data_IF_059183272616
#
_entry.id   IF_059183272616
#
_cell.length_a   1.000
_cell.length_b   1.000
_cell.length_c   1.000
_cell.angle_alpha   90.00
_cell.angle_beta   90.00
_cell.angle_gamma   90.00
#
_symmetry.space_group_name_H-M   'P 1'
#
loop_
_entity.id
_entity.type
_entity.pdbx_description
1 polymer ?
#
# COMPACT_ATOMS: atom_id res chain seq x y z
N UNK A 1 -22.79 -21.78 -39.05
CA UNK A 1 -22.40 -20.57 -39.30
C UNK A 1 -23.00 -19.58 -37.92
N UNK A 2 -24.15 -19.66 -37.73
CA UNK A 2 -24.84 -18.99 -36.30
C UNK A 2 -24.37 -18.82 -35.17
N UNK A 3 -23.29 -20.14 -34.86
CA UNK A 3 -22.81 -20.78 -33.29
C UNK A 3 -21.70 -19.44 -33.29
N UNK A 4 -21.04 -19.00 -34.25
CA UNK A 4 -19.80 -18.47 -34.12
C UNK A 4 -20.35 -16.53 -34.15
N UNK A 5 -21.49 -16.23 -34.25
CA UNK A 5 -21.94 -14.95 -34.40
C UNK A 5 -22.37 -14.85 -33.03
N UNK A 6 -23.17 -16.24 -32.40
CA UNK A 6 -23.78 -15.86 -31.07
C UNK A 6 -22.13 -16.16 -29.70
N UNK A 7 -21.20 -16.19 -30.20
CA UNK A 7 -19.85 -16.50 -29.40
C UNK A 7 -19.59 -15.05 -29.61
N UNK A 8 -19.63 -14.22 -30.91
CA UNK A 8 -18.89 -13.10 -30.88
C UNK A 8 -19.84 -11.68 -30.21
N UNK A 9 -21.23 -11.90 -29.96
CA UNK A 9 -22.24 -11.04 -29.63
C UNK A 9 -21.72 -11.57 -28.12
N UNK A 10 -22.11 -12.66 -27.04
CA UNK A 10 -20.90 -12.38 -25.78
C UNK A 10 -20.10 -12.02 -25.60
N UNK A 11 -18.97 -12.10 -26.56
CA UNK A 11 -17.83 -11.87 -25.92
C UNK A 11 -17.94 -10.05 -26.19
N UNK A 12 -18.49 -9.34 -26.63
CA UNK A 12 -18.63 -8.17 -27.33
C UNK A 12 -19.63 -6.91 -26.16
N UNK A 13 -20.51 -8.20 -25.55
CA UNK A 13 -21.14 -7.94 -24.21
C UNK A 13 -20.81 -7.81 -22.76
N UNK A 14 -19.81 -9.05 -22.93
CA UNK A 14 -19.27 -9.31 -21.70
C UNK A 14 -17.87 -7.87 -21.32
N UNK A 15 -17.71 -7.28 -22.55
CA UNK A 15 -16.29 -6.62 -22.78
C UNK A 15 -16.72 -5.39 -22.50
N UNK A 16 -18.24 -4.94 -23.10
CA UNK A 16 -18.95 -4.09 -22.70
C UNK A 16 -19.71 -4.24 -20.98
N UNK A 17 -19.75 -5.08 -20.62
CA UNK A 17 -19.79 -5.01 -19.05
C UNK A 17 -18.96 -4.92 -18.31
N UNK A 18 -17.89 -5.01 -18.95
CA UNK A 18 -16.26 -5.64 -18.13
C UNK A 18 -16.13 -3.47 -17.95
N UNK A 19 -16.41 -2.82 -19.29
CA UNK A 19 -15.78 -1.65 -19.68
C UNK A 19 -16.71 -0.62 -18.68
N UNK A 20 -18.06 -1.07 -18.48
CA UNK A 20 -18.70 0.20 -17.51
C UNK A 20 -19.09 -0.18 -16.30
N UNK A 21 -18.70 -1.55 -16.07
CA UNK A 21 -18.43 -1.87 -14.10
C UNK A 21 -17.71 -0.63 -13.65
N UNK A 22 -18.20 -0.55 -12.54
CA UNK A 22 -17.52 0.71 -11.91
C UNK A 22 -16.26 0.43 -11.56
N UNK A 23 -15.59 1.49 -11.50
CA UNK A 23 -14.04 0.79 -11.24
C UNK A 23 -14.06 0.86 -9.32
N UNK A 24 -13.24 0.13 -8.82
CA UNK A 24 -12.98 0.57 -7.44
C UNK A 24 -12.04 1.62 -7.65
N UNK A 25 -12.81 2.84 -6.51
CA UNK A 25 -12.17 4.15 -6.29
C UNK A 25 -11.68 4.06 -5.11
N UNK A 26 -10.69 4.90 -4.79
CA UNK A 26 -10.39 5.00 -3.22
C UNK A 26 -11.19 5.96 -2.72
N UNK A 27 -11.97 5.90 -1.53
CA UNK A 27 -12.77 6.45 -0.68
C UNK A 27 -11.52 6.93 0.40
N UNK A 28 -11.68 8.20 0.61
CA UNK A 28 -10.89 8.27 2.09
C UNK A 28 -11.57 8.19 2.84
N UNK A 29 -11.12 7.35 3.69
CA UNK A 29 -11.47 7.33 5.07
C UNK A 29 -11.64 8.21 6.06
N UNK A 30 -10.93 9.49 6.11
CA UNK A 30 -10.72 10.31 6.86
C UNK A 30 -12.32 11.37 6.63
N UNK A 31 -13.07 11.19 5.39
CA UNK A 31 -14.26 11.84 5.33
C UNK A 31 -15.05 11.53 6.84
N UNK A 32 -15.53 10.55 6.87
CA UNK A 32 -16.43 9.67 7.42
C UNK A 32 -16.32 9.21 8.68
N UNK A 33 -14.88 10.01 9.51
CA UNK A 33 -14.15 10.18 11.42
C UNK A 33 -14.75 10.99 11.63
N UNK A 34 -15.28 10.79 13.28
CA UNK A 34 -15.67 11.51 14.51
C UNK A 34 -14.04 11.50 14.97
N UNK A 35 -13.86 12.26 15.33
CA UNK A 35 -12.24 12.35 15.78
C UNK A 35 -12.07 12.04 17.06
N UNK A 36 -11.25 10.89 16.73
CA UNK A 36 -10.75 10.10 17.79
C UNK A 36 -10.71 8.22 17.25
N UNK A 37 -10.77 7.74 16.10
CA UNK A 37 -10.97 6.21 15.50
C UNK A 37 -8.72 6.38 15.72
N UNK A 38 -8.85 5.22 16.62
CA UNK A 38 -7.15 4.73 16.38
C UNK A 38 -7.27 3.72 15.06
N UNK A 39 -5.98 3.82 13.68
CA UNK A 39 -6.01 2.94 12.79
C UNK A 39 -4.91 2.31 13.13
N UNK A 40 -4.60 1.02 13.08
CA UNK A 40 -4.09 0.08 13.00
C UNK A 40 -3.47 0.17 11.27
N UNK A 41 -1.96 0.60 10.57
CA UNK A 41 -1.14 0.37 9.85
C UNK A 41 -0.07 -0.98 9.62
N UNK A 42 -0.88 -1.82 8.48
CA UNK A 42 -0.07 -2.91 8.33
C UNK A 42 1.34 -2.31 7.37
N UNK A 43 2.98 -2.50 8.33
CA UNK A 43 3.93 -1.91 8.23
C UNK A 43 4.58 -2.42 6.86
N UNK A 44 4.25 -3.73 6.56
CA UNK A 44 4.70 -4.52 5.36
C UNK A 44 3.18 -4.03 4.24
N UNK A 45 2.28 -3.81 4.11
CA UNK A 45 2.00 -3.05 2.75
C UNK A 45 2.54 -1.89 2.45
N UNK A 46 2.46 -0.97 3.72
CA UNK A 46 3.68 0.66 3.72
C UNK A 46 4.87 0.07 3.16
N UNK A 47 5.50 -0.51 3.56
CA UNK A 47 6.51 -0.85 2.53
C UNK A 47 6.25 -0.95 1.21
N UNK A 48 6.28 -1.76 1.07
CA UNK A 48 5.58 -1.99 -0.84
C UNK A 48 4.84 -0.80 -1.56
N UNK A 49 3.74 -0.06 -0.89
CA UNK A 49 3.31 0.99 -1.02
C UNK A 49 4.74 2.23 -1.42
N UNK A 50 5.63 2.10 -0.99
CA UNK A 50 5.87 3.13 -1.10
C UNK A 50 7.57 2.59 -2.12
N UNK A 51 7.67 1.66 -1.92
CA UNK A 51 8.93 0.72 -3.36
C UNK A 51 8.04 1.12 -4.78
N UNK A 52 6.87 0.57 -4.88
CA UNK A 52 6.00 0.58 -5.55
C UNK A 52 6.06 2.15 -6.43
N UNK A 53 6.11 3.30 -5.35
CA UNK A 53 5.44 4.53 -5.57
C UNK A 53 7.34 5.32 -6.53
N UNK A 54 8.05 5.04 -6.47
CA UNK A 54 9.17 5.39 -6.96
C UNK A 54 10.23 4.31 -8.03
N UNK A 55 9.61 3.73 -8.68
CA UNK A 55 10.24 2.73 -9.59
C UNK A 55 11.91 2.37 -8.93
N UNK A 56 11.32 2.08 -7.39
CA UNK A 56 12.80 2.33 -6.36
C UNK A 56 13.91 1.14 -7.43
N UNK A 57 15.18 2.26 -7.36
CA UNK A 57 16.51 1.80 -7.51
C UNK A 57 17.35 1.01 -6.11
N UNK A 58 18.09 0.11 -6.48
CA UNK A 58 18.98 0.01 -5.28
C UNK A 58 19.95 1.30 -5.33
N UNK A 59 20.59 1.19 -3.03
CA UNK A 59 20.80 2.48 -2.97
C UNK A 59 20.28 3.46 -2.67
N UNK A 60 19.01 3.74 -2.79
CA UNK A 60 17.70 4.97 -2.67
C UNK A 60 16.98 4.74 -1.38
N UNK A 61 17.64 4.35 -0.44
CA UNK A 61 17.10 4.28 0.84
C UNK A 61 16.54 5.31 1.28
N UNK A 62 17.78 7.00 1.32
CA UNK A 62 17.23 7.63 2.15
C UNK A 62 15.72 8.42 1.49
N UNK A 63 15.54 7.96 0.04
CA UNK A 63 14.42 8.60 -1.03
C UNK A 63 13.15 7.85 -0.36
N UNK A 64 13.19 6.34 0.06
CA UNK A 64 12.12 5.43 0.51
C UNK A 64 11.85 6.06 1.64
N UNK A 65 13.05 6.27 2.71
CA UNK A 65 12.21 6.90 3.84
C UNK A 65 11.78 8.13 4.08
N UNK A 66 11.90 9.63 3.17
CA UNK A 66 11.31 10.30 3.08
C UNK A 66 9.75 10.10 2.63
N UNK A 67 9.81 9.15 1.58
CA UNK A 67 8.55 8.69 0.98
C UNK A 67 7.18 8.39 2.34
N UNK A 68 7.95 7.50 3.16
CA UNK A 68 7.28 6.57 4.51
C UNK A 68 6.75 8.10 5.38
N UNK A 69 7.87 8.44 5.21
CA UNK A 69 7.67 9.61 6.63
C UNK A 69 6.72 10.69 6.14
N UNK A 70 6.45 11.41 4.70
CA UNK A 70 5.71 12.05 4.04
C UNK A 70 4.03 11.33 4.23
N UNK A 71 4.29 10.18 3.77
CA UNK A 71 2.67 9.50 3.57
C UNK A 71 2.11 9.41 5.06
N UNK A 72 3.17 9.07 6.02
CA UNK A 72 2.55 9.17 7.95
C UNK A 72 2.27 10.81 8.42
N UNK A 73 3.04 11.66 7.91
CA UNK A 73 2.86 12.95 8.36
C UNK A 73 1.64 13.40 7.64
N UNK A 74 1.21 13.14 6.71
CA UNK A 74 0.01 13.50 5.66
C UNK A 74 -1.24 12.98 6.43
N UNK A 75 -0.89 11.82 7.09
CA UNK A 75 -2.35 10.97 7.87
C UNK A 75 -2.16 12.00 8.69
N UNK A 76 -1.13 12.55 10.09
CA UNK A 76 -0.89 13.05 10.65
C UNK A 76 -1.83 14.10 10.79
N UNK A 77 -1.37 14.64 9.86
CA UNK A 77 -2.03 15.84 9.37
C UNK A 77 -3.24 16.43 9.55
N UNK A 78 -3.92 14.86 9.12
CA UNK A 78 -5.78 15.17 9.00
C UNK A 78 -6.10 14.49 10.40
N UNK A 79 -5.32 14.36 11.32
CA UNK A 79 -5.62 14.39 12.32
C UNK A 79 -5.71 12.62 12.97
N UNK A 80 -5.41 11.82 12.04
CA UNK A 80 -5.04 10.62 12.26
C UNK A 80 -4.16 10.11 13.34
N UNK A 81 -4.75 8.80 14.06
CA UNK A 81 -4.05 8.23 15.11
C UNK A 81 -3.98 6.59 14.72
N UNK A 82 -2.66 6.63 14.81
CA UNK A 82 -2.55 5.16 14.37
C UNK A 82 -0.78 4.41 15.33
N UNK A 83 -0.72 3.06 14.87
CA UNK A 83 0.40 2.34 15.19
C UNK A 83 0.92 1.78 13.98
N UNK A 84 2.06 1.54 13.68
CA UNK A 84 1.92 0.91 12.48
C UNK A 84 2.36 -0.78 13.11
N UNK A 85 2.21 -1.74 12.70
CA UNK A 85 2.66 -3.12 12.97
C UNK A 85 3.67 -3.92 11.52
N UNK A 86 4.42 -4.27 12.40
CA UNK A 86 4.84 -5.75 11.27
C UNK A 86 4.81 -6.82 11.57
N UNK A 87 4.09 -7.98 11.20
CA UNK A 87 4.10 -8.89 11.66
C UNK A 87 5.31 -10.26 11.16
N UNK A 88 5.48 -11.02 12.33
CA UNK A 88 6.76 -11.77 12.11
C UNK A 88 6.71 -12.54 10.81
N UNK A 89 5.63 -13.67 10.68
CA UNK A 89 5.46 -14.19 9.73
C UNK A 89 5.30 -13.27 8.14
N UNK A 90 5.22 -12.00 8.04
CA UNK A 90 5.76 -11.59 6.90
C UNK A 90 7.18 -11.20 6.42
N UNK A 91 7.70 -11.42 7.44
CA UNK A 91 9.34 -11.69 7.09
C UNK A 91 9.63 -12.94 6.23
N UNK A 92 8.99 -14.07 6.41
CA UNK A 92 9.04 -15.15 5.21
C UNK A 92 8.56 -15.12 3.58
N UNK A 93 8.01 -13.45 3.61
CA UNK A 93 7.50 -13.33 2.30
C UNK A 93 8.96 -12.69 1.62
N UNK A 94 9.77 -12.18 2.19
CA UNK A 94 11.07 -11.44 1.92
C UNK A 94 12.59 -12.54 2.11
N UNK A 95 12.15 -13.40 2.26
CA UNK A 95 13.60 -14.65 2.01
C UNK A 95 13.93 -15.00 1.13
N UNK A 96 13.63 -14.71 -0.15
CA UNK A 96 14.27 -14.92 -1.11
C UNK A 96 14.91 -13.63 -1.73
N UNK A 97 14.63 -12.46 -0.49
CA UNK A 97 15.06 -11.15 -1.43
C UNK A 97 15.60 -10.21 -0.13
N UNK A 98 17.15 -10.35 -0.10
CA UNK A 98 17.38 -10.33 1.08
C UNK A 98 17.38 -8.40 0.82
N UNK A 99 17.44 -7.75 -0.44
CA UNK A 99 17.42 -6.21 0.00
C UNK A 99 16.41 -5.92 0.24
N UNK A 100 14.73 -6.54 0.30
CA UNK A 100 13.76 -6.03 0.76
C UNK A 100 13.55 -6.13 2.14
N UNK A 101 14.33 -7.62 2.52
CA UNK A 101 14.46 -7.83 4.17
C UNK A 101 14.92 -6.73 5.00
N UNK A 102 16.29 -6.63 4.31
CA UNK A 102 17.18 -5.53 4.92
C UNK A 102 16.56 -4.40 4.98
N UNK A 103 16.04 -3.52 3.72
CA UNK A 103 15.15 -2.66 3.93
C UNK A 103 13.92 -2.71 4.76
N UNK A 104 13.49 -3.84 4.78
CA UNK A 104 12.18 -4.03 6.13
C UNK A 104 12.64 -3.87 7.18
N UNK A 105 13.92 -4.05 7.86
CA UNK A 105 14.22 -4.12 8.83
C UNK A 105 15.22 -2.75 9.03
N UNK A 106 15.51 -2.04 8.15
CA UNK A 106 16.15 -0.78 7.98
C UNK A 106 14.66 0.19 8.19
N UNK A 107 13.97 0.19 7.85
CA UNK A 107 12.25 0.94 8.03
C UNK A 107 11.73 0.78 9.29
N UNK A 108 11.66 -0.77 9.46
CA UNK A 108 11.69 -0.49 11.46
C UNK A 108 12.60 -0.30 12.23
N UNK A 109 13.64 0.15 12.39
CA UNK A 109 14.61 0.51 12.83
C UNK A 109 14.65 2.55 13.08
N UNK A 110 14.54 2.74 11.73
CA UNK A 110 14.32 3.92 11.29
C UNK A 110 13.08 4.67 11.91
N UNK A 111 11.76 4.34 12.05
CA UNK A 111 10.74 4.32 12.83
C UNK A 111 10.58 4.25 14.02
N UNK A 112 11.15 3.26 14.94
CA UNK A 112 11.45 3.25 15.95
C UNK A 112 13.03 4.12 16.41
N UNK A 113 13.68 4.97 16.15
CA UNK A 113 14.86 5.71 16.91
C UNK A 113 14.81 7.32 16.08
N UNK A 114 14.04 7.11 14.60
CA UNK A 114 14.21 8.33 14.48
C UNK A 114 13.02 9.07 14.26
N UNK A 115 11.40 8.69 14.78
CA UNK A 115 10.50 9.35 14.52
C UNK A 115 9.89 9.00 15.96
N UNK A 116 8.76 9.68 16.16
CA UNK A 116 7.85 9.40 17.71
C UNK A 116 6.93 8.56 17.67
N UNK A 117 6.68 7.87 15.72
CA UNK A 117 5.46 6.90 16.11
C UNK A 117 5.40 5.68 16.87
N UNK A 118 4.89 5.33 17.45
CA UNK A 118 4.52 3.70 17.48
C UNK A 118 4.77 2.68 16.89
N UNK A 119 5.89 1.68 16.49
CA UNK A 119 6.07 0.54 15.80
C UNK A 119 6.47 -0.65 16.78
#
# INVERSE_FOLDING_TARGET
MERNVLTTFSQKMSQFILNEMPKAEYSSLFNDFVESEFFLIDGDSLLITCICEISFKPGQNLHFFYLVERYLVDLISKGGQFTIVFFKDAEYAYFNFPELLSLRTALILHLQKNTTIDV
#
